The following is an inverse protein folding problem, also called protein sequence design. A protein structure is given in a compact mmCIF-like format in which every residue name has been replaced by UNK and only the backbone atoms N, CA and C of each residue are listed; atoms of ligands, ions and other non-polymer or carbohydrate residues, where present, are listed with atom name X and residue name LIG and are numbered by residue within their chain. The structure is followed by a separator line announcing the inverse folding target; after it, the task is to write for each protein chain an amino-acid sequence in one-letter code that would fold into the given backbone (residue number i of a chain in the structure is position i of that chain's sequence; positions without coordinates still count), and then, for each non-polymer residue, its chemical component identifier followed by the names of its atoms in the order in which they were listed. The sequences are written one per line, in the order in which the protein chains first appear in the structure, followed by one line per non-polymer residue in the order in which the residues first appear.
data_IF_796325658303
#
_entry.id   IF_796325658303
#
_cell.length_a   1.000
_cell.length_b   1.000
_cell.length_c   1.000
_cell.angle_alpha   90.00
_cell.angle_beta   90.00
_cell.angle_gamma   90.00
#
_symmetry.space_group_name_H-M   'P 1'
#
loop_
_entity.id
_entity.type
_entity.pdbx_description
1 polymer ?
#
# COMPACT_ATOMS: atom_id res chain seq x y z
N UNK A 1 14.90 -67.79 33.65
CA UNK A 1 14.98 -68.05 32.70
C UNK A 1 14.84 -67.46 31.84
N UNK A 2 15.48 -66.63 31.01
CA UNK A 2 14.69 -65.80 30.27
C UNK A 2 15.39 -64.42 29.59
N UNK A 3 16.20 -64.91 28.56
CA UNK A 3 17.42 -63.96 28.14
C UNK A 3 17.23 -62.60 27.37
N UNK A 4 17.51 -61.82 27.64
CA UNK A 4 17.43 -60.45 27.22
C UNK A 4 18.40 -60.34 25.91
N UNK A 5 17.40 -59.88 24.95
CA UNK A 5 18.40 -59.83 23.59
C UNK A 5 18.92 -58.29 23.48
N UNK A 6 20.23 -58.05 23.46
CA UNK A 6 20.28 -56.56 22.89
C UNK A 6 20.18 -56.16 21.67
N UNK A 7 19.42 -55.52 21.40
CA UNK A 7 19.51 -54.81 19.55
C UNK A 7 20.59 -53.75 19.98
N UNK A 8 21.30 -53.80 18.78
CA UNK A 8 22.42 -52.81 18.18
C UNK A 8 21.82 -51.89 17.56
N UNK A 9 21.93 -51.08 17.72
CA UNK A 9 21.67 -49.83 16.74
C UNK A 9 23.03 -49.38 15.54
N UNK A 10 22.17 -49.09 14.48
CA UNK A 10 23.32 -49.17 13.65
C UNK A 10 24.45 -47.48 13.09
N UNK A 11 25.97 -48.07 13.07
CA UNK A 11 27.10 -46.93 13.13
C UNK A 11 26.24 -46.49 11.28
N UNK A 12 26.50 -44.84 11.27
CA UNK A 12 26.12 -43.93 10.50
C UNK A 12 27.77 -44.14 10.39
N UNK A 13 28.07 -44.02 8.86
CA UNK A 13 29.52 -43.61 8.56
C UNK A 13 29.08 -42.54 7.62
N UNK A 14 30.20 -41.54 8.22
CA UNK A 14 29.81 -40.17 7.48
C UNK A 14 31.49 -40.06 6.02
N UNK A 15 30.70 -40.55 5.13
CA UNK A 15 31.66 -40.53 4.14
C UNK A 15 30.00 -39.70 2.80
N UNK A 16 30.84 -38.21 2.60
CA UNK A 16 30.14 -37.79 1.32
C UNK A 16 29.89 -36.14 1.56
N UNK A 17 30.75 -35.88 2.28
CA UNK A 17 30.69 -34.12 1.98
C UNK A 17 31.50 -33.18 1.14
N UNK A 18 31.24 -32.70 0.02
CA UNK A 18 31.78 -32.18 -1.21
C UNK A 18 32.71 -30.88 0.00
N UNK A 19 33.58 -31.12 -0.71
CA UNK A 19 34.91 -29.89 -0.39
C UNK A 19 34.24 -28.46 -0.26
N UNK A 20 34.76 -27.20 0.45
CA UNK A 20 34.69 -26.02 -0.27
C UNK A 20 35.21 -25.57 -1.11
N UNK A 21 34.64 -24.69 -1.90
CA UNK A 21 35.05 -24.40 -3.43
C UNK A 21 35.55 -23.05 -2.84
N UNK A 22 37.13 -22.87 -2.89
CA UNK A 22 37.78 -21.84 -3.05
C UNK A 22 37.73 -20.92 -4.20
N UNK A 23 37.32 -19.69 -3.92
CA UNK A 23 37.18 -18.54 -4.81
C UNK A 23 38.67 -18.62 -5.83
N UNK A 24 38.71 -18.06 -7.40
CA UNK A 24 40.30 -17.65 -7.62
C UNK A 24 40.31 -16.29 -7.16
N UNK A 25 41.41 -16.01 -7.35
CA UNK A 25 42.30 -15.10 -6.57
C UNK A 25 41.82 -13.36 -8.00
N UNK A 26 41.61 -12.57 -7.14
CA UNK A 26 41.43 -11.31 -7.92
C UNK A 26 42.11 -10.57 -9.17
N UNK A 27 41.52 -10.18 -9.67
CA UNK A 27 42.20 -10.05 -11.27
C UNK A 27 42.30 -8.54 -11.50
N UNK A 28 44.01 -7.94 -11.11
CA UNK A 28 44.93 -6.79 -11.10
C UNK A 28 44.18 -6.20 -12.13
N UNK A 29 42.83 -6.36 -13.35
CA UNK A 29 43.07 -5.69 -14.94
C UNK A 29 42.18 -4.08 -14.62
N UNK A 30 41.37 -4.53 -13.59
CA UNK A 30 40.08 -3.64 -13.12
C UNK A 30 40.82 -1.75 -13.20
N UNK A 31 42.18 -2.00 -12.60
CA UNK A 31 42.59 -0.04 -12.85
C UNK A 31 42.83 0.75 -13.21
N UNK A 32 42.80 0.19 -14.49
CA UNK A 32 43.25 0.56 -15.86
C UNK A 32 42.00 1.65 -16.33
N UNK A 33 41.06 0.89 -15.92
CA UNK A 33 39.04 1.44 -16.65
C UNK A 33 38.89 2.66 -15.72
N UNK A 34 39.30 2.58 -14.57
CA UNK A 34 39.29 3.83 -13.68
C UNK A 34 39.85 5.29 -14.29
N UNK A 35 40.97 5.18 -14.56
CA UNK A 35 41.64 6.43 -14.84
C UNK A 35 41.08 7.48 -16.02
N UNK A 36 40.48 6.24 -17.06
CA UNK A 36 39.78 7.04 -18.26
C UNK A 36 38.45 7.93 -18.31
N UNK A 37 37.74 7.53 -17.38
CA UNK A 37 36.38 8.13 -16.30
C UNK A 37 36.52 9.97 -15.80
N UNK A 38 37.74 9.74 -15.73
CA UNK A 38 37.93 11.17 -14.50
C UNK A 38 37.37 12.03 -15.35
N UNK A 39 37.69 12.78 -16.73
CA UNK A 39 37.71 13.51 -17.79
C UNK A 39 36.24 14.00 -18.01
N UNK A 40 35.68 12.68 -18.22
CA UNK A 40 34.02 12.96 -18.18
C UNK A 40 33.12 13.78 -17.28
N UNK A 41 33.36 12.99 -15.88
CA UNK A 41 32.63 13.29 -14.90
C UNK A 41 32.75 14.81 -14.27
N UNK A 42 34.07 15.33 -15.12
CA UNK A 42 34.36 16.64 -14.52
C UNK A 42 33.44 17.58 -15.30
N UNK A 43 33.63 16.65 -16.96
CA UNK A 43 32.95 17.98 -17.98
C UNK A 43 30.91 18.33 -17.24
N UNK A 44 30.71 17.51 -17.24
CA UNK A 44 29.06 16.53 -16.34
C UNK A 44 28.77 17.72 -15.10
N UNK A 45 30.17 17.72 -14.35
CA UNK A 45 29.99 18.79 -13.06
C UNK A 45 30.33 20.60 -13.73
N UNK A 46 31.12 20.38 -14.48
CA UNK A 46 30.93 21.82 -15.03
C UNK A 46 30.00 22.41 -15.97
N UNK A 47 29.21 21.75 -16.83
CA UNK A 47 27.93 21.45 -17.50
C UNK A 47 26.87 21.66 -16.39
N UNK A 48 26.63 21.05 -15.49
CA UNK A 48 25.96 21.41 -14.10
C UNK A 48 25.71 22.81 -13.49
N UNK A 49 27.13 23.05 -13.47
CA UNK A 49 27.20 24.49 -12.63
C UNK A 49 27.12 25.80 -13.57
N UNK A 50 27.29 25.66 -14.79
CA UNK A 50 26.81 26.64 -15.47
C UNK A 50 25.62 27.01 -15.94
N UNK A 51 24.60 25.93 -15.92
CA UNK A 51 23.19 26.06 -16.13
C UNK A 51 22.70 26.27 -15.06
N UNK A 52 23.11 26.37 -13.30
CA UNK A 52 22.45 27.26 -12.32
C UNK A 52 22.46 28.30 -12.42
N UNK A 53 23.22 28.75 -13.28
CA UNK A 53 22.94 30.63 -13.68
C UNK A 53 22.05 31.12 -14.28
N UNK A 54 20.91 30.56 -15.35
CA UNK A 54 20.28 30.32 -16.40
C UNK A 54 19.39 30.63 -15.76
N UNK A 55 18.81 29.82 -14.84
CA UNK A 55 16.56 29.12 -14.84
C UNK A 55 16.40 29.47 -13.63
N UNK A 56 16.62 31.01 -12.60
CA UNK A 56 15.58 30.70 -11.60
C UNK A 56 15.96 32.22 -10.85
N UNK A 57 14.95 33.41 -11.99
CA UNK A 57 14.46 34.91 -10.98
C UNK A 57 13.92 34.62 -10.18
N UNK A 58 13.04 33.84 -10.41
CA UNK A 58 12.01 33.54 -9.69
C UNK A 58 11.99 32.89 -7.86
N UNK A 59 12.89 31.70 -7.91
CA UNK A 59 13.06 31.43 -6.50
C UNK A 59 13.95 32.49 -5.51
N UNK A 60 14.60 33.51 -6.10
CA UNK A 60 15.04 35.14 -5.16
C UNK A 60 13.99 35.99 -4.86
N UNK A 61 12.94 35.70 -5.45
CA UNK A 61 11.36 36.77 -4.89
C UNK A 61 10.86 36.60 -4.29
N UNK A 62 10.87 35.19 -3.66
CA UNK A 62 10.68 34.59 -2.48
C UNK A 62 10.66 34.35 -1.27
N UNK A 63 12.70 34.53 -1.66
CA UNK A 63 13.58 34.45 0.20
C UNK A 63 13.33 35.92 0.72
N UNK A 64 13.66 36.78 -0.36
CA UNK A 64 12.92 38.48 0.04
C UNK A 64 11.92 38.56 1.14
N UNK A 65 11.07 37.69 0.89
CA UNK A 65 9.40 38.38 1.87
C UNK A 65 9.37 37.51 3.35
N UNK A 66 10.24 37.03 3.66
CA UNK A 66 10.76 36.33 4.76
C UNK A 66 11.52 37.12 5.84
N UNK A 67 12.46 38.45 5.74
CA UNK A 67 12.97 39.08 6.28
C UNK A 67 12.89 40.43 6.72
N UNK A 68 11.23 40.89 6.51
CA UNK A 68 10.53 42.33 6.91
C UNK A 68 9.32 42.00 7.77
N UNK A 69 9.60 41.60 9.01
CA UNK A 69 8.09 42.04 9.77
C UNK A 69 8.35 41.90 11.17
N UNK A 70 8.84 43.45 11.66
CA UNK A 70 8.71 43.87 12.83
C UNK A 70 7.68 43.53 13.33
N UNK A 71 7.45 43.09 14.43
CA UNK A 71 5.97 42.96 15.81
C UNK A 71 6.33 44.38 15.78
N UNK A 72 4.55 45.21 15.52
CA UNK A 72 4.48 46.69 16.55
C UNK A 72 3.64 46.33 17.58
N UNK A 73 3.80 46.31 18.61
CA UNK A 73 2.81 46.55 20.05
C UNK A 73 2.33 47.54 20.04
N UNK A 74 0.88 47.77 20.10
CA UNK A 74 0.25 48.72 20.71
C UNK A 74 -0.63 48.21 21.34
N UNK A 75 -1.43 47.96 22.53
CA UNK A 75 -2.93 47.67 23.12
C UNK A 75 -3.63 48.34 22.90
N UNK A 76 -4.89 48.03 22.20
CA UNK A 76 -6.05 48.79 22.23
C UNK A 76 -7.03 48.23 22.90
N UNK A 77 -7.65 48.58 24.01
CA UNK A 77 -9.04 48.18 24.69
C UNK A 77 -9.91 47.09 24.20
N UNK A 78 -10.95 46.70 24.96
CA UNK A 78 -12.00 46.11 25.34
C UNK A 78 -13.10 46.27 24.03
N UNK A 79 -13.75 45.29 23.36
CA UNK A 79 -15.19 45.10 23.32
C UNK A 79 -15.22 43.41 23.52
N UNK A 80 -16.36 43.40 24.49
CA UNK A 80 -16.59 41.97 24.97
C UNK A 80 -17.37 41.34 24.65
N UNK A 81 -17.41 40.82 23.29
CA UNK A 81 -18.66 40.09 22.21
C UNK A 81 -18.47 38.42 23.03
N UNK A 82 -19.12 38.01 23.72
CA UNK A 82 -19.48 36.83 24.07
C UNK A 82 -19.68 35.61 23.00
N UNK A 83 -18.26 35.44 22.52
CA UNK A 83 -18.00 34.30 21.85
C UNK A 83 -18.64 32.63 22.22
N UNK A 84 -20.16 32.71 21.72
CA UNK A 84 -20.59 31.39 21.96
C UNK A 84 -19.13 29.86 21.70
N UNK A 85 -18.32 29.72 22.76
CA UNK A 85 -17.55 28.76 22.33
C UNK A 85 -18.47 27.79 21.81
N UNK A 86 -18.30 27.28 20.48
CA UNK A 86 -19.05 26.17 20.15
C UNK A 86 -17.23 25.37 20.25
N UNK A 87 -17.84 24.36 21.24
CA UNK A 87 -17.02 23.12 21.47
C UNK A 87 -16.67 22.19 19.96
N UNK A 88 -15.60 22.17 20.06
CA UNK A 88 -15.20 21.43 18.57
C UNK A 88 -16.35 19.76 18.41
N UNK A 89 -16.83 20.11 17.59
CA UNK A 89 -17.71 19.19 17.46
C UNK A 89 -16.62 17.60 17.09
N UNK A 90 -17.01 16.88 18.22
CA UNK A 90 -15.77 15.50 18.28
C UNK A 90 -16.50 14.48 17.25
N UNK A 91 -15.16 14.89 15.90
CA UNK A 91 -15.25 14.47 14.82
C UNK A 91 -15.11 13.17 14.59
N UNK A 92 -14.90 12.34 15.78
CA UNK A 92 -15.02 11.11 15.94
C UNK A 92 -15.99 10.27 17.06
N UNK A 93 -17.25 10.59 16.24
CA UNK A 93 -18.31 9.73 16.70
C UNK A 93 -17.90 8.23 16.36
N UNK A 94 -18.41 7.59 17.64
CA UNK A 94 -17.99 5.90 17.60
C UNK A 94 -18.65 5.04 16.72
N UNK A 95 -19.83 5.69 16.00
CA UNK A 95 -20.25 5.20 15.08
C UNK A 95 -19.89 5.12 13.70
N UNK A 96 -19.60 6.44 13.20
CA UNK A 96 -18.58 6.40 12.07
C UNK A 96 -17.49 5.18 11.76
N UNK A 97 -16.43 5.49 12.81
CA UNK A 97 -15.04 4.54 13.30
C UNK A 97 -15.50 3.43 13.21
N UNK A 98 -16.72 2.73 13.70
CA UNK A 98 -16.58 1.11 13.82
C UNK A 98 -17.67 0.75 12.78
N UNK A 99 -17.97 1.87 11.98
CA UNK A 99 -18.70 1.39 10.58
C UNK A 99 -17.38 1.04 9.34
N UNK A 100 -16.38 1.62 9.68
CA UNK A 100 -15.42 1.48 8.44
C UNK A 100 -14.38 0.28 8.81
N UNK A 101 -14.37 0.16 9.49
CA UNK A 101 -13.28 -1.13 10.54
C UNK A 101 -14.66 -1.98 10.91
N UNK A 102 -14.49 -3.61 10.07
CA UNK A 102 -15.46 -4.19 10.10
C UNK A 102 -15.36 -4.86 11.61
N UNK A 103 -15.79 -4.44 12.86
CA UNK A 103 -15.43 -4.86 14.27
C UNK A 103 -14.37 -5.95 14.75
N UNK A 104 -12.79 -5.52 15.25
CA UNK A 104 -12.13 -6.54 15.28
C UNK A 104 -12.48 -6.11 17.02
N UNK A 105 -12.87 -6.80 17.56
CA UNK A 105 -12.83 -6.68 19.18
C UNK A 105 -11.65 -6.99 20.14
N UNK A 106 -10.71 -7.42 19.15
CA UNK A 106 -9.09 -8.14 19.23
C UNK A 106 -8.33 -7.28 19.36
N UNK A 107 -7.75 -6.89 20.72
CA UNK A 107 -6.80 -6.21 21.07
C UNK A 107 -5.59 -6.37 20.13
N UNK A 108 -4.87 -5.48 19.53
CA UNK A 108 -3.55 -5.61 19.27
C UNK A 108 -3.01 -5.85 19.67
N UNK A 109 -2.48 -7.63 19.83
CA UNK A 109 -1.18 -7.95 20.76
C UNK A 109 -0.26 -6.95 20.88
N UNK A 110 0.42 -6.73 22.06
CA UNK A 110 1.17 -5.70 22.56
C UNK A 110 2.34 -5.49 21.61
N UNK A 111 3.12 -4.61 21.73
CA UNK A 111 4.05 -4.42 20.86
C UNK A 111 5.11 -5.44 21.11
N UNK A 112 5.83 -5.91 20.31
CA UNK A 112 6.74 -6.83 20.86
C UNK A 112 8.26 -6.65 21.35
N UNK A 113 7.72 -5.45 21.54
CA UNK A 113 8.57 -4.70 23.23
C UNK A 113 8.49 -5.37 24.53
N UNK A 114 7.80 -6.33 24.46
CA UNK A 114 7.82 -7.64 25.61
C UNK A 114 9.20 -8.17 25.58
N UNK A 115 9.89 -7.89 26.67
CA UNK A 115 11.16 -8.43 26.49
C UNK A 115 11.62 -10.17 26.88
N UNK A 116 11.24 -10.95 25.59
CA UNK A 116 11.53 -12.34 25.97
C UNK A 116 10.74 -13.06 24.15
N UNK A 117 10.35 -12.40 23.41
CA UNK A 117 10.30 -12.68 22.55
C UNK A 117 11.07 -12.23 21.13
N UNK A 118 11.59 -13.69 20.83
CA UNK A 118 12.75 -13.34 19.51
C UNK A 118 12.19 -12.51 18.60
N UNK A 119 13.24 -11.73 17.98
CA UNK A 119 12.45 -10.61 16.83
C UNK A 119 12.44 -11.61 15.50
N UNK A 120 11.10 -11.84 15.44
CA UNK A 120 9.75 -11.79 14.55
C UNK A 120 9.82 -10.08 13.89
N UNK A 121 9.77 -10.85 12.41
CA UNK A 121 10.22 -9.84 11.74
C UNK A 121 8.36 -9.55 11.71
N UNK A 122 8.25 -8.76 12.34
CA UNK A 122 6.34 -7.93 11.96
C UNK A 122 6.69 -6.58 11.48
N UNK A 123 5.42 -6.82 10.65
CA UNK A 123 5.23 -6.00 9.72
C UNK A 123 4.80 -4.66 11.25
N UNK A 124 5.25 -3.56 10.36
CA UNK A 124 5.50 -2.32 11.49
C UNK A 124 3.81 -1.77 11.51
N UNK A 125 3.05 -2.16 10.79
CA UNK A 125 2.12 -1.82 10.28
C UNK A 125 0.88 -2.95 10.76
N UNK A 126 -0.04 -2.90 11.94
CA UNK A 126 -0.61 -3.77 12.51
C UNK A 126 -2.20 -4.01 11.60
N UNK A 127 -2.43 -5.11 11.21
CA UNK A 127 -3.62 -5.55 10.79
C UNK A 127 -4.66 -5.43 11.66
N UNK A 128 -5.75 -5.07 11.72
CA UNK A 128 -7.23 -5.54 11.74
C UNK A 128 -7.59 -7.10 11.73
N UNK A 129 -7.80 -7.85 13.09
CA UNK A 129 -8.34 -9.15 12.55
C UNK A 129 -9.68 -9.46 12.18
N UNK A 130 -10.27 -9.86 11.18
CA UNK A 130 -11.56 -10.06 10.46
C UNK A 130 -12.03 -11.61 11.20
N UNK A 131 -13.47 -10.95 11.55
CA UNK A 131 -14.17 -12.38 11.19
C UNK A 131 -14.58 -13.02 10.66
N UNK A 132 -13.93 -14.05 10.09
CA UNK A 132 -14.39 -14.61 8.56
C UNK A 132 -15.98 -14.78 8.26
N UNK A 133 -16.87 -15.24 8.79
CA UNK A 133 -18.33 -14.94 9.04
C UNK A 133 -18.77 -13.80 8.73
N UNK A 134 -18.48 -12.82 9.27
CA UNK A 134 -18.96 -10.95 8.78
C UNK A 134 -18.32 -10.85 7.61
N UNK A 135 -17.09 -10.64 7.25
CA UNK A 135 -16.52 -10.17 6.14
C UNK A 135 -17.38 -10.91 4.85
N UNK A 136 -17.98 -12.49 4.71
CA UNK A 136 -18.72 -12.97 3.82
C UNK A 136 -19.29 -12.34 3.04
N UNK A 137 -20.47 -11.37 3.92
CA UNK A 137 -21.25 -10.71 3.05
C UNK A 137 -21.12 -9.13 2.52
N UNK A 138 -19.70 -8.98 2.10
CA UNK A 138 -19.46 -7.68 1.88
C UNK A 138 -20.15 -7.24 0.57
N UNK A 139 -20.72 -5.98 0.99
CA UNK A 139 -21.77 -5.29 -0.56
C UNK A 139 -20.73 -4.45 -1.19
N UNK A 140 -20.86 -4.94 -3.10
CA UNK A 140 -20.51 -4.09 -3.89
C UNK A 140 -21.47 -2.54 -3.80
N UNK A 141 -20.58 -1.72 -3.26
CA UNK A 141 -21.11 -0.36 -3.54
C UNK A 141 -20.53 0.15 -4.65
N UNK A 142 -21.23 1.21 -4.99
CA UNK A 142 -21.21 2.37 -6.27
C UNK A 142 -21.69 3.66 -5.90
N UNK A 143 -20.70 4.64 -5.74
CA UNK A 143 -20.57 5.75 -5.48
C UNK A 143 -20.77 6.67 -6.92
N UNK A 144 -21.90 7.20 -6.69
CA UNK A 144 -23.00 7.81 -7.62
C UNK A 144 -22.07 8.83 -8.41
N UNK A 145 -21.56 9.11 -9.63
CA UNK A 145 -21.08 10.37 -10.62
C UNK A 145 -22.01 11.21 -10.84
N UNK A 146 -21.77 12.66 -9.79
CA UNK A 146 -22.43 13.60 -9.69
C UNK A 146 -21.36 14.93 -10.83
N UNK A 147 -20.43 15.16 -10.46
CA UNK A 147 -19.04 16.19 -10.79
C UNK A 147 -18.43 15.96 -11.67
N UNK A 148 -18.06 16.92 -12.63
CA UNK A 148 -17.31 16.78 -13.54
C UNK A 148 -15.79 15.78 -13.27
N UNK A 149 -15.06 15.83 -12.13
CA UNK A 149 -13.89 15.29 -11.77
C UNK A 149 -14.10 14.35 -11.23
N UNK A 150 -15.27 13.79 -10.76
CA UNK A 150 -16.00 12.02 -10.72
C UNK A 150 -16.63 11.42 -11.77
N UNK A 151 -16.62 12.59 -13.11
CA UNK A 151 -17.14 11.92 -14.56
C UNK A 151 -15.43 11.49 -15.02
N UNK A 152 -14.52 12.28 -15.18
CA UNK A 152 -13.20 11.90 -14.95
C UNK A 152 -12.71 10.57 -15.06
N UNK A 153 -12.83 10.82 -13.33
CA UNK A 153 -11.74 9.05 -12.32
C UNK A 153 -13.04 8.28 -12.73
N UNK A 154 -14.04 8.47 -13.18
CA UNK A 154 -14.88 7.25 -13.10
C UNK A 154 -14.50 6.72 -14.94
N UNK A 155 -14.80 7.38 -15.39
CA UNK A 155 -13.95 6.70 -17.32
C UNK A 155 -12.34 6.79 -17.27
N UNK A 156 -11.58 7.54 -16.72
CA UNK A 156 -10.39 6.69 -16.56
C UNK A 156 -10.08 5.96 -16.13
N UNK A 157 -11.14 5.01 -14.71
CA UNK A 157 -11.14 3.66 -14.02
C UNK A 157 -11.74 3.04 -15.17
N UNK A 158 -12.64 3.12 -15.51
CA UNK A 158 -13.29 2.15 -16.96
C UNK A 158 -12.16 2.27 -17.93
N UNK A 159 -12.19 2.92 -18.43
CA UNK A 159 -11.10 2.78 -20.20
C UNK A 159 -9.61 1.83 -19.37
N UNK A 160 -9.16 2.28 -18.32
CA UNK A 160 -7.99 1.73 -17.60
C UNK A 160 -8.34 -0.11 -17.37
N UNK A 161 -9.99 -0.36 -16.73
CA UNK A 161 -10.18 -1.72 -16.53
C UNK A 161 -10.39 -2.16 -18.03
N UNK A 162 -11.31 -1.89 -19.09
CA UNK A 162 -11.40 -2.63 -20.08
C UNK A 162 -9.87 -2.95 -21.09
N UNK A 163 -8.75 -1.92 -20.81
CA UNK A 163 -7.64 -2.25 -21.46
C UNK A 163 -6.90 -3.37 -20.94
N UNK A 164 -7.06 -3.73 -19.40
CA UNK A 164 -6.03 -4.04 -18.44
C UNK A 164 -6.83 -6.04 -18.89
N UNK A 165 -8.34 -5.52 -18.78
CA UNK A 165 -9.19 -6.74 -19.19
C UNK A 165 -8.87 -7.69 -20.59
N UNK A 166 -8.41 -6.72 -21.38
CA UNK A 166 -8.15 -7.53 -22.66
C UNK A 166 -6.56 -7.65 -22.83
N UNK A 167 -5.68 -6.89 -22.09
CA UNK A 167 -4.52 -7.42 -21.90
C UNK A 167 -3.98 -8.71 -21.05
N UNK A 168 -5.12 -9.17 -19.71
CA UNK A 168 -4.94 -9.87 -19.09
C UNK A 168 -5.66 -11.24 -19.36
N UNK A 169 -6.27 -11.10 -20.64
CA UNK A 169 -7.52 -12.16 -21.21
C UNK A 169 -8.19 -12.89 -20.12
N UNK A 170 -8.68 -11.59 -19.29
CA UNK A 170 -9.95 -11.74 -18.39
C UNK A 170 -11.14 -11.99 -19.48
N UNK A 171 -11.76 -13.34 -18.68
CA UNK A 171 -12.93 -13.44 -19.44
C UNK A 171 -14.43 -13.15 -18.74
N UNK A 172 -14.56 -12.70 -17.85
CA UNK A 172 -15.53 -12.33 -17.36
C UNK A 172 -16.20 -12.76 -16.12
N UNK A 173 -16.95 -12.96 -14.90
CA UNK A 173 -17.42 -13.58 -14.36
C UNK A 173 -18.30 -15.29 -15.10
N UNK A 174 -17.84 -15.98 -14.26
CA UNK A 174 -18.20 -17.20 -14.72
C UNK A 174 -17.35 -17.64 -15.74
N UNK A 175 -16.22 -16.67 -16.57
CA UNK A 175 -15.35 -17.15 -17.13
C UNK A 175 -14.41 -18.07 -17.08
N UNK A 176 -14.33 -19.11 -16.04
CA UNK A 176 -13.51 -20.12 -15.44
C UNK A 176 -11.84 -20.01 -16.44
N UNK A 177 -11.26 -18.55 -15.40
CA UNK A 177 -10.39 -18.59 -15.44
C UNK A 177 -9.33 -19.52 -14.57
N UNK A 178 -7.93 -20.11 -14.91
CA UNK A 178 -7.55 -20.97 -14.58
C UNK A 178 -6.55 -19.96 -13.29
N UNK A 179 -6.26 -21.23 -12.41
CA UNK A 179 -5.22 -20.54 -11.27
C UNK A 179 -4.23 -19.41 -11.51
N UNK A 180 -3.44 -19.91 -12.81
CA UNK A 180 -2.12 -19.10 -13.20
C UNK A 180 -2.82 -17.26 -13.75
N UNK A 181 -4.05 -17.43 -14.36
CA UNK A 181 -4.27 -16.66 -14.79
C UNK A 181 -4.85 -15.60 -13.61
N UNK A 182 -5.41 -15.84 -12.67
CA UNK A 182 -5.52 -15.11 -11.96
C UNK A 182 -5.26 -14.69 -10.99
N UNK A 183 -3.58 -15.82 -10.43
CA UNK A 183 -2.49 -15.27 -9.91
C UNK A 183 -1.31 -14.06 -10.54
N UNK A 184 -1.63 -14.21 -11.90
CA UNK A 184 -1.07 -13.59 -12.71
C UNK A 184 -2.01 -11.69 -12.66
N UNK A 185 -2.88 -12.24 -12.82
CA UNK A 185 -3.93 -10.64 -12.37
C UNK A 185 -3.54 -9.99 -10.99
N UNK A 186 -4.04 -10.57 -10.33
CA UNK A 186 -3.23 -10.53 -8.65
C UNK A 186 -2.37 -9.82 -8.41
N UNK A 187 -1.12 -10.79 -8.89
CA UNK A 187 0.41 -9.84 -9.17
C UNK A 187 0.68 -8.21 -9.42
N UNK A 188 -0.36 -8.37 -10.92
CA UNK A 188 -0.01 -6.93 -11.32
C UNK A 188 -0.70 -6.37 -10.94
N UNK A 189 -1.89 -6.17 -10.38
CA UNK A 189 -3.12 -5.53 -9.74
C UNK A 189 -2.27 -5.02 -8.44
N UNK A 190 -1.91 -5.24 -7.70
CA UNK A 190 -1.21 -5.27 -6.35
C UNK A 190 -0.05 -4.73 -6.44
N UNK A 191 0.67 -5.08 -7.48
CA UNK A 191 1.91 -4.47 -7.92
C UNK A 191 1.75 -2.88 -8.28
N UNK A 192 0.63 -2.08 -8.84
CA UNK A 192 0.27 -0.68 -8.57
C UNK A 192 -0.58 -0.29 -8.05
N UNK A 193 -1.08 -1.20 -7.45
CA UNK A 193 -2.33 -0.51 -6.34
C UNK A 193 -2.00 0.04 -4.99
N UNK A 194 -0.69 -0.09 -4.48
CA UNK A 194 0.11 0.45 -3.24
C UNK A 194 0.57 1.74 -3.53
N UNK A 195 0.20 2.28 -5.10
CA UNK A 195 1.25 3.92 -5.91
C UNK A 195 -0.14 4.89 -5.37
N UNK A 196 -1.12 5.07 -5.32
CA UNK A 196 -2.01 6.28 -4.69
C UNK A 196 -1.66 6.50 -3.68
N UNK A 197 -1.83 5.38 -2.54
CA UNK A 197 -1.67 5.85 -1.39
C UNK A 197 -0.41 6.13 -0.72
N UNK A 198 0.77 5.73 -1.61
CA UNK A 198 1.83 6.50 -1.43
C UNK A 198 2.29 7.59 -1.86
N UNK A 199 1.64 8.45 -2.81
CA UNK A 199 2.00 9.04 -3.96
C UNK A 199 1.53 10.19 -2.82
N UNK A 200 0.02 9.81 -3.03
CA UNK A 200 -0.93 10.87 -1.43
C UNK A 200 -0.21 11.03 -0.25
N UNK A 201 -0.16 10.35 0.54
CA UNK A 201 0.96 10.20 1.65
C UNK A 201 2.04 10.92 1.48
N UNK A 202 2.80 10.05 0.70
CA UNK A 202 4.10 11.78 0.30
C UNK A 202 3.97 12.83 -0.40
N UNK A 203 3.31 13.28 -0.80
CA UNK A 203 2.78 15.19 -0.88
C UNK A 203 1.93 15.29 -0.08
N UNK A 204 1.17 14.91 0.35
CA UNK A 204 0.58 15.24 1.89
C UNK A 204 2.07 15.65 3.02
N UNK A 205 2.49 14.57 3.16
CA UNK A 205 3.49 14.92 4.39
C UNK A 205 4.54 15.93 3.65
N UNK A 206 5.08 16.12 2.19
CA UNK A 206 5.79 16.79 2.24
C UNK A 206 4.98 18.58 2.37
N UNK A 207 3.59 18.79 2.27
CA UNK A 207 2.93 19.80 1.71
C UNK A 207 3.22 20.19 3.85
N UNK A 208 2.65 18.86 4.79
CA UNK A 208 2.54 19.40 6.34
C UNK A 208 3.51 19.90 6.14
N UNK A 209 5.02 19.75 6.49
CA UNK A 209 6.24 20.03 6.23
C UNK A 209 6.41 21.60 5.77
N UNK A 210 5.93 21.63 4.66
CA UNK A 210 6.25 22.94 4.01
C UNK A 210 5.05 23.97 4.63
N UNK A 211 4.38 23.86 5.09
CA UNK A 211 3.34 24.62 5.89
C UNK A 211 3.30 24.49 7.46
N UNK A 212 4.56 23.71 8.01
CA UNK A 212 4.73 23.74 9.54
C UNK A 212 3.35 23.21 10.34
N UNK A 213 2.04 22.48 9.88
CA UNK A 213 0.28 21.87 10.21
C UNK A 213 0.79 20.68 10.27
N UNK A 214 -0.25 20.13 11.35
CA UNK A 214 -0.55 18.94 11.59
C UNK A 214 -1.77 18.43 9.92
N UNK A 215 -1.37 17.18 9.80
CA UNK A 215 -2.44 17.11 8.48
C UNK A 215 -3.53 16.01 8.84
N UNK A 216 -3.93 16.13 10.16
CA UNK A 216 -5.14 15.70 10.83
C UNK A 216 -5.40 13.71 10.40
N UNK A 217 -4.39 13.14 10.52
CA UNK A 217 -4.24 12.15 10.38
C UNK A 217 -3.92 11.32 8.72
N UNK A 218 -4.60 11.94 7.88
CA UNK A 218 -4.75 11.28 6.49
C UNK A 218 -3.46 10.55 6.33
N UNK A 219 -1.91 11.57 6.18
CA UNK A 219 -0.81 10.57 5.76
C UNK A 219 -0.79 9.18 6.47
N UNK A 220 -0.78 9.39 7.33
CA UNK A 220 -1.02 7.99 8.39
C UNK A 220 -2.07 6.61 8.00
N UNK A 221 -3.20 7.34 7.46
CA UNK A 221 -4.53 6.13 6.72
C UNK A 221 -3.66 5.77 5.54
N UNK A 222 -3.16 7.00 4.45
CA UNK A 222 -2.94 6.55 3.16
C UNK A 222 -1.49 5.83 3.06
N UNK A 223 -0.68 5.50 4.46
CA UNK A 223 0.63 4.85 4.48
C UNK A 223 0.15 3.41 4.71
N UNK A 224 -0.96 3.42 5.58
CA UNK A 224 -1.51 1.77 6.22
C UNK A 224 -2.29 1.18 5.08
N UNK A 225 -2.82 2.27 3.76
CA UNK A 225 -3.26 1.63 2.85
C UNK A 225 -2.84 1.06 1.98
N UNK A 226 -1.34 1.86 1.40
CA UNK A 226 -0.38 1.69 0.36
C UNK A 226 0.37 0.59 1.33
N UNK A 227 0.90 0.57 2.76
CA UNK A 227 1.35 -1.10 3.18
C UNK A 227 0.51 -2.26 2.68
N UNK A 228 -0.55 -1.73 3.22
CA UNK A 228 -1.74 -3.05 2.84
C UNK A 228 -1.67 -3.30 1.71
N UNK A 229 -1.49 -2.89 0.66
CA UNK A 229 -1.68 -3.00 -0.90
C UNK A 229 -0.05 -3.94 -1.06
N UNK A 230 1.03 -3.59 -0.59
CA UNK A 230 2.26 -4.12 -0.66
C UNK A 230 1.86 -5.95 -0.40
N UNK A 231 1.36 -5.88 1.14
CA UNK A 231 1.26 -7.20 1.87
C UNK A 231 0.81 -8.09 1.12
N UNK A 232 -0.69 -7.62 0.64
CA UNK A 232 -1.13 -8.48 -0.63
C UNK A 232 -0.66 -8.55 -1.91
N UNK A 233 0.16 -8.04 -2.83
CA UNK A 233 1.43 -8.83 -3.50
C UNK A 233 2.52 -9.15 -2.66
N UNK A 234 2.86 -9.58 -1.59
CA UNK A 234 3.79 -10.24 -1.04
C UNK A 234 3.55 -11.54 -0.81
N UNK A 235 2.01 -11.66 -0.32
CA UNK A 235 0.86 -12.95 0.03
C UNK A 235 0.63 -13.82 -1.71
N UNK A 236 0.71 -13.12 -2.49
CA UNK A 236 0.40 -13.33 -3.87
C UNK A 236 1.63 -13.87 -4.61
N UNK A 237 2.96 -13.16 -4.19
CA UNK A 237 4.76 -13.13 -4.28
C UNK A 237 4.92 -15.00 -3.85
N UNK A 238 4.04 -15.09 -2.97
CA UNK A 238 4.23 -16.59 -2.27
C UNK A 238 3.57 -17.51 -3.02
N UNK A 239 2.46 -17.41 -3.20
CA UNK A 239 2.15 -18.68 -4.36
C UNK A 239 2.34 -18.92 -5.20
N UNK A 240 2.91 -17.38 -6.51
CA UNK A 240 3.78 -17.46 -7.77
C UNK A 240 4.52 -16.20 -7.48
N UNK A 241 6.10 -16.87 -7.51
CA UNK A 241 7.11 -15.95 -8.21
C UNK A 241 6.86 -15.31 -9.84
N UNK A 242 6.85 -14.03 -9.68
CA UNK A 242 6.59 -13.63 -11.61
C UNK A 242 8.24 -13.59 -11.67
N UNK A 243 8.48 -13.88 -13.36
CA UNK A 243 9.86 -14.11 -13.88
C UNK A 243 9.82 -12.74 -14.26
N UNK A 244 11.21 -12.43 -14.51
CA UNK A 244 11.93 -11.04 -15.23
C UNK A 244 10.86 -10.26 -16.07
N UNK A 245 10.48 -10.64 -17.25
CA UNK A 245 9.54 -10.19 -18.11
C UNK A 245 8.34 -9.33 -17.29
N UNK A 246 7.66 -10.25 -16.53
CA UNK A 246 6.40 -9.30 -15.76
C UNK A 246 6.87 -8.31 -14.34
N UNK A 247 8.22 -8.78 -14.16
CA UNK A 247 9.12 -7.26 -13.38
C UNK A 247 9.27 -6.33 -14.20
N UNK A 248 9.70 -6.52 -15.30
CA UNK A 248 9.69 -5.19 -16.10
C UNK A 248 8.75 -4.42 -16.89
N UNK A 249 7.65 -5.44 -16.92
CA UNK A 249 6.28 -4.66 -17.14
C UNK A 249 5.76 -3.94 -15.83
N UNK A 250 5.54 -4.57 -14.57
CA UNK A 250 5.23 -3.74 -13.40
C UNK A 250 6.17 -2.24 -13.34
N UNK A 251 7.80 -2.73 -13.66
CA UNK A 251 8.75 -1.35 -13.90
C UNK A 251 7.84 0.19 -14.41
N UNK A 252 7.61 -0.41 -16.21
CA UNK A 252 7.10 0.40 -16.89
C UNK A 252 5.69 1.02 -16.30
N UNK A 253 4.71 -0.02 -16.05
CA UNK A 253 3.09 0.11 -15.37
C UNK A 253 3.31 1.28 -14.43
N UNK A 254 4.03 1.18 -12.94
CA UNK A 254 4.21 2.23 -12.14
C UNK A 254 5.19 3.20 -12.25
N UNK A 255 6.05 3.44 -13.36
CA UNK A 255 6.58 4.52 -13.85
C UNK A 255 5.03 5.18 -14.13
N UNK A 256 4.64 4.39 -14.94
CA UNK A 256 3.41 5.52 -16.32
C UNK A 256 2.30 6.12 -14.45
N UNK A 257 2.00 5.14 -14.19
CA UNK A 257 0.95 5.30 -13.19
C UNK A 257 1.64 6.35 -11.59
N UNK A 258 2.36 5.72 -11.69
CA UNK A 258 3.17 6.83 -10.60
C UNK A 258 3.42 8.55 -11.21
N UNK A 259 3.98 8.82 -12.06
CA UNK A 259 4.17 9.96 -12.52
C UNK A 259 2.73 10.80 -12.98
N UNK A 260 1.73 9.86 -13.63
CA UNK A 260 -0.01 10.19 -14.43
C UNK A 260 -0.15 10.78 -12.50
N UNK A 261 -0.34 9.89 -11.64
CA UNK A 261 -0.69 10.04 -10.61
C UNK A 261 -0.61 10.73 -10.08
N UNK A 262 0.90 11.33 -9.95
CA UNK A 262 1.31 12.55 -9.31
C UNK A 262 0.93 14.05 -9.34
N UNK A 263 1.18 14.05 -10.77
CA UNK A 263 0.93 15.10 -11.40
C UNK A 263 -1.00 15.60 -11.26
N UNK A 264 -1.62 14.68 -11.69
CA UNK A 264 -3.11 14.40 -11.30
C UNK A 264 -3.32 14.93 -9.81
N UNK A 265 -2.78 14.56 -9.16
CA UNK A 265 -2.91 15.00 -7.23
C UNK A 265 -2.55 15.78 -7.22
N UNK A 266 -1.29 17.03 -7.64
CA UNK A 266 -1.28 18.19 -7.36
C UNK A 266 -2.19 19.42 -7.72
N UNK A 267 -2.74 18.64 -9.26
CA UNK A 267 -3.48 19.40 -9.44
C UNK A 267 -5.17 19.45 -8.82
N UNK A 268 -5.56 18.37 -8.25
CA UNK A 268 -6.78 17.92 -7.74
C UNK A 268 -6.72 16.41 -7.16
N UNK A 269 -6.33 16.54 -5.61
CA UNK A 269 -6.41 15.57 -4.53
C UNK A 269 -8.18 15.14 -4.32
N UNK A 270 -8.96 15.63 -4.49
CA UNK A 270 -10.12 15.34 -4.51
C UNK A 270 -10.71 14.27 -6.35
N UNK A 271 -10.26 14.71 -6.78
CA UNK A 271 -10.39 13.44 -7.94
C UNK A 271 -9.44 12.43 -8.11
N UNK A 272 -8.14 12.70 -7.19
CA UNK A 272 -7.68 11.92 -7.08
C UNK A 272 -8.06 10.34 -6.47
N UNK A 273 -8.43 11.12 -5.27
CA UNK A 273 -9.15 10.24 -4.26
C UNK A 273 -10.75 9.59 -4.65
N UNK A 274 -11.68 9.91 -5.48
CA UNK A 274 -12.68 9.72 -5.75
C UNK A 274 -12.12 8.46 -7.31
N UNK A 275 -11.01 8.97 -7.94
CA UNK A 275 -10.41 7.84 -9.04
C UNK A 275 -10.31 6.38 -8.05
N UNK A 276 -9.46 6.57 -6.84
CA UNK A 276 -8.83 5.58 -6.15
C UNK A 276 -10.31 4.83 -5.88
N UNK A 277 -10.96 5.57 -4.90
CA UNK A 277 -12.58 4.75 -4.64
C UNK A 277 -12.92 4.02 -5.50
N UNK A 278 -13.26 4.87 -6.68
CA UNK A 278 -13.74 3.83 -8.24
C UNK A 278 -13.15 2.48 -8.56
N UNK A 279 -11.47 2.68 -8.55
CA UNK A 279 -10.10 1.71 -8.57
C UNK A 279 -10.81 0.42 -7.55
N UNK A 280 -11.48 0.79 -6.54
CA UNK A 280 -11.14 -0.21 -5.36
C UNK A 280 -12.62 -0.77 -5.21
N UNK A 281 -13.74 -0.11 -5.89
CA UNK A 281 -14.75 -0.24 -6.38
C UNK A 281 -14.08 -1.89 -7.39
N UNK A 282 -14.16 -1.36 -8.43
CA UNK A 282 -13.39 -2.89 -9.15
C UNK A 282 -12.65 -3.75 -8.88
N UNK A 283 -11.77 -3.50 -7.94
CA UNK A 283 -11.06 -3.96 -7.48
C UNK A 283 -12.14 -5.44 -6.03
N UNK A 284 -12.80 -4.53 -5.94
CA UNK A 284 -14.19 -5.79 -4.58
C UNK A 284 -14.44 -6.39 -5.60
N UNK A 285 -15.04 -5.74 -6.56
CA UNK A 285 -15.13 -7.10 -7.66
C UNK A 285 -15.20 -7.72 -8.34
N UNK A 286 -13.40 -7.67 -8.76
CA UNK A 286 -12.53 -8.63 -8.99
C UNK A 286 -12.14 -10.09 -7.98
N UNK A 287 -12.00 -9.49 -7.08
CA UNK A 287 -12.07 -10.05 -5.55
C UNK A 287 -13.54 -10.88 -5.44
N UNK A 288 -15.03 -10.82 -5.54
CA UNK A 288 -16.08 -11.46 -5.51
C UNK A 288 -15.89 -12.14 -7.09
N UNK A 289 -15.20 -11.74 -8.36
CA UNK A 289 -15.64 -12.93 -8.99
C UNK A 289 -14.44 -14.26 -8.82
N UNK A 290 -13.27 -13.78 -8.36
CA UNK A 290 -12.51 -14.72 -8.14
C UNK A 290 -12.79 -15.82 -6.80
N UNK A 291 -13.68 -15.30 -5.90
CA UNK A 291 -14.21 -16.10 -4.32
C UNK A 291 -15.37 -16.69 -5.52
N UNK A 292 -15.94 -16.38 -6.69
CA UNK A 292 -17.17 -16.77 -6.97
C UNK A 292 -16.59 -18.11 -8.37
N UNK A 293 -15.30 -18.05 -8.66
CA UNK A 293 -14.73 -19.04 -9.37
C UNK A 293 -13.93 -19.98 -8.61
N UNK A 294 -13.87 -19.72 -7.18
CA UNK A 294 -13.61 -21.02 -6.22
C UNK A 294 -14.64 -21.77 -6.08
N UNK A 295 -15.93 -21.02 -5.48
CA UNK A 295 -17.24 -21.52 -5.09
C UNK A 295 -17.53 -22.50 -6.31
N UNK A 296 -17.79 -21.84 -7.46
CA UNK A 296 -18.16 -22.61 -8.54
C UNK A 296 -17.23 -23.71 -9.41
N UNK A 297 -16.26 -23.84 -8.69
CA UNK A 297 -15.36 -25.33 -8.63
C UNK A 297 -14.00 -25.55 -9.48
N UNK A 298 -14.11 -24.38 -9.92
CA UNK A 298 -12.86 -23.56 -11.28
C UNK A 298 -11.84 -23.83 -10.69
N UNK A 299 -11.54 -23.79 -9.72
CA UNK A 299 -10.29 -23.44 -8.56
C UNK A 299 -10.37 -23.99 -7.00
N UNK A 300 -10.86 -25.54 -7.31
CA UNK A 300 -11.28 -25.99 -6.09
C UNK A 300 -9.90 -26.73 -5.50
N UNK A 301 -8.55 -26.70 -5.88
CA UNK A 301 -7.27 -26.48 -5.16
C UNK A 301 -7.01 -25.94 -3.91
N UNK A 302 -7.73 -24.56 -4.45
CA UNK A 302 -7.36 -23.52 -3.09
C UNK A 302 -8.39 -23.26 -2.26
N UNK A 303 -9.64 -24.33 -2.03
CA UNK A 303 -10.40 -24.54 -1.14
C UNK A 303 -9.59 -25.79 -0.16
N UNK A 304 -8.91 -26.38 -0.97
CA UNK A 304 -8.29 -26.99 0.05
C UNK A 304 -6.50 -26.68 0.63
N UNK A 305 -6.19 -26.09 -0.19
CA UNK A 305 -4.72 -25.57 -0.36
C UNK A 305 -4.72 -24.16 1.02
N UNK A 306 -4.07 -24.63 2.01
CA UNK A 306 -3.55 -23.79 3.54
C UNK A 306 -3.16 -22.57 2.82
N UNK A 307 -3.72 -21.47 3.24
CA UNK A 307 -3.14 -20.01 2.95
C UNK A 307 -1.79 -19.93 3.71
N UNK A 308 -0.87 -19.28 2.71
CA UNK A 308 0.52 -18.85 2.47
C UNK A 308 0.95 -18.04 4.63
N UNK A 309 1.72 -18.71 4.85
CA UNK A 309 2.23 -18.45 6.08
C UNK A 309 2.14 -16.70 6.56
N UNK A 310 2.43 -16.46 5.62
CA UNK A 310 2.76 -14.77 5.54
C UNK A 310 1.16 -14.14 5.85
N UNK A 311 0.40 -14.71 5.01
CA UNK A 311 -1.06 -14.38 5.29
C UNK A 311 -2.15 -14.79 6.57
N UNK A 312 -1.34 -16.07 7.00
CA UNK A 312 -1.55 -16.15 8.27
C UNK A 312 -1.04 -15.74 9.57
N UNK A 313 -0.06 -15.02 9.11
CA UNK A 313 0.48 -14.04 10.27
C UNK A 313 -0.28 -12.58 10.29
N UNK A 314 -0.19 -12.44 8.83
CA UNK A 314 -1.00 -10.93 8.96
C UNK A 314 -2.39 -10.73 9.21
N UNK A 315 -2.97 -11.62 8.74
CA UNK A 315 -4.82 -11.54 9.25
C UNK A 315 -5.12 -12.39 10.53
N UNK A 316 -3.30 -12.99 11.11
CA UNK A 316 -4.09 -13.37 12.25
C UNK A 316 -5.50 -15.16 12.32
N UNK A 317 -5.46 -15.58 11.01
CA UNK A 317 -5.98 -16.58 10.23
C UNK A 317 -6.23 -17.57 11.34
N UNK A 318 -7.20 -17.98 11.59
CA UNK A 318 -7.26 -19.42 12.28
C UNK A 318 -6.33 -20.88 11.66
N UNK A 319 -6.05 -21.47 13.09
CA UNK A 319 -5.15 -22.61 12.27
C UNK A 319 -6.55 -23.44 11.15
N UNK A 320 -5.77 -24.03 10.20
CA UNK A 320 -6.44 -24.54 8.79
C UNK A 320 -7.05 -23.31 7.52
N UNK A 321 -7.12 -22.35 8.40
CA UNK A 321 -7.46 -21.64 6.92
C UNK A 321 -6.67 -21.60 5.72
N UNK A 322 -7.54 -21.67 4.56
CA UNK A 322 -7.40 -22.09 3.22
C UNK A 322 -7.59 -20.41 2.65
N UNK A 323 -6.85 -20.59 1.16
CA UNK A 323 -6.84 -19.71 0.12
C UNK A 323 -8.10 -18.73 0.08
N UNK A 324 -8.98 -19.52 -0.09
CA UNK A 324 -10.87 -19.33 -0.21
C UNK A 324 -10.35 -17.93 1.12
N UNK A 325 -10.21 -18.22 2.76
CA UNK A 325 -10.17 -17.07 3.54
C UNK A 325 -9.49 -16.18 3.34
N UNK A 326 -8.28 -16.50 2.82
CA UNK A 326 -7.57 -15.41 3.20
C UNK A 326 -8.06 -14.41 1.70
N UNK A 327 -8.84 -15.18 0.49
CA UNK A 327 -9.14 -13.80 -0.33
C UNK A 327 -10.17 -13.04 0.07
N UNK A 328 -11.16 -13.70 1.35
CA UNK A 328 -12.22 -12.87 1.83
C UNK A 328 -11.63 -11.69 2.34
N UNK A 329 -10.44 -12.31 3.39
CA UNK A 329 -9.59 -10.74 4.08
C UNK A 329 -8.85 -9.91 3.08
N UNK A 330 -8.77 -9.86 1.90
CA UNK A 330 -8.07 -9.47 0.97
C UNK A 330 -9.28 -8.45 0.06
N UNK A 331 -10.32 -8.83 -0.20
CA UNK A 331 -11.80 -8.44 -0.54
C UNK A 331 -12.38 -7.06 0.43
N UNK A 332 -11.99 -7.40 2.04
CA UNK A 332 -12.79 -6.74 3.14
C UNK A 332 -11.66 -5.72 2.91
N UNK A 333 -10.44 -5.62 2.87
CA UNK A 333 -9.10 -4.62 3.22
C UNK A 333 -9.86 -3.51 1.54
N UNK A 334 -9.67 -4.23 0.28
CA UNK A 334 -10.69 -3.39 -0.55
C UNK A 334 -11.61 -2.64 -0.48
N UNK A 335 -12.63 -3.13 0.18
CA UNK A 335 -14.08 -2.48 0.75
C UNK A 335 -13.25 -1.23 1.49
N UNK A 336 -12.01 -1.41 2.31
CA UNK A 336 -12.03 -0.43 3.62
C UNK A 336 -11.26 0.69 2.63
N UNK A 337 -10.35 0.46 2.03
CA UNK A 337 -9.34 1.22 0.59
C UNK A 337 -10.46 2.27 -0.04
N UNK A 338 -12.07 1.40 -0.27
CA UNK A 338 -12.80 1.87 -1.21
C UNK A 338 -13.53 3.01 -0.43
N UNK A 339 -14.02 2.97 0.68
CA UNK A 339 -14.80 3.64 1.61
C UNK A 339 -14.04 4.76 2.39
N UNK A 340 -12.20 4.90 2.66
CA UNK A 340 -11.39 5.54 2.83
C UNK A 340 -11.37 6.52 1.25
N UNK A 341 -11.01 6.15 0.44
CA UNK A 341 -10.48 7.02 -0.29
C UNK A 341 -12.04 7.55 -1.17
N UNK A 342 -13.09 7.16 -0.91
CA UNK A 342 -14.38 8.17 -1.14
C UNK A 342 -14.73 8.77 -0.17
N UNK A 343 -14.37 8.59 0.94
CA UNK A 343 -14.65 9.60 2.58
C UNK A 343 -13.89 10.55 1.89
N UNK A 344 -12.28 10.48 2.12
CA UNK A 344 -11.55 11.17 1.29
C UNK A 344 -11.74 12.47 0.36
N UNK A 345 -12.42 11.72 -0.78
CA UNK A 345 -12.81 12.94 -1.79
C UNK A 345 -13.84 13.74 -1.44
N UNK A 346 -14.68 13.58 -0.37
CA UNK A 346 -15.94 14.52 0.24
C UNK A 346 -15.68 15.11 0.98
N UNK A 347 -14.48 15.01 2.15
CA UNK A 347 -13.46 15.95 2.88
C UNK A 347 -12.73 17.27 2.63
N UNK A 348 -12.95 18.22 2.86
CA UNK A 348 -12.20 19.70 2.75
C UNK A 348 -10.74 18.84 2.72
N UNK A 349 -10.04 18.71 1.57
CA UNK A 349 -8.68 18.91 1.59
C UNK A 349 -8.05 19.83 2.12
N UNK A 350 -7.99 20.21 3.13
CA UNK A 350 -7.50 21.71 3.69
C UNK A 350 -7.57 21.39 5.34
N UNK A 351 -8.53 21.41 5.52
CA UNK A 351 -9.57 21.07 6.93
C UNK A 351 -9.75 20.14 7.69
N UNK A 352 -9.77 19.23 6.71
CA UNK A 352 -10.92 17.85 7.07
C UNK A 352 -9.52 16.89 8.17
N UNK A 353 -10.43 16.32 8.77
CA UNK A 353 -9.82 15.38 9.64
C UNK A 353 -10.04 14.12 9.24
N UNK A 354 -9.47 13.04 9.04
CA UNK A 354 -9.34 11.71 8.83
C UNK A 354 -10.24 11.09 9.80
N UNK A 355 -11.44 10.60 9.47
CA UNK A 355 -11.95 9.83 10.75
C UNK A 355 -11.59 8.40 10.99
N UNK A 356 -10.28 8.24 10.26
CA UNK A 356 -9.99 6.55 9.96
C UNK A 356 -8.49 6.55 11.49
N UNK A 357 -8.27 7.60 12.19
CA UNK A 357 -6.97 7.51 12.83
C UNK A 357 -8.05 7.39 14.49
N UNK A 358 -7.06 6.84 14.89
CA UNK A 358 -7.84 6.92 16.68
C UNK A 358 -7.37 7.71 17.26
N UNK A 359 -7.92 8.52 18.09
CA UNK A 359 -7.71 9.67 19.15
C UNK A 359 -6.47 9.89 19.75
N UNK A 360 -5.24 8.90 20.08
CA UNK A 360 -4.07 8.40 20.56
C UNK A 360 -2.72 9.94 19.73
N UNK A 361 -3.36 10.50 19.18
CA UNK A 361 -2.00 11.35 18.76
C UNK A 361 -2.13 13.01 18.74
#
# INVERSE_FOLDING_TARGET
MGGQTARRLPTFSLEGLPAPVLNPPFNIKSQTQMLTMQPMLRRQALWAAKSQHSLFPAIRASMDFFSTGAVSTTPTTNDAEKEKSTEPVDAFSEPAYKAHFLESKDVHPLHPTAKNVEPMWDNPINHAVYNLDKISDVQQTHHPVVTMGERAAYYAIKTLRVGFDKVSGYRGPGGAMTERDWLHRCLFLESVAGVPGMVGGMLRHLRSLRRMKRDYGWIHTLLEEAENERMHLLIFMNLKQPGWFFRTLVVGAQGVFFNGFFLTYLVSPKTCHRFVGYLEEEAVKTYTCLLQDIEDGHLDVWKQKKAPLIAQTYYKLPPGANIYDMIKCIRADECNHRDVNHTFADLDQNKGISPFVSNHH
#
